data_IF_792463020151
#
_entry.id   IF_792463020151
#
_cell.length_a   1.000
_cell.length_b   1.000
_cell.length_c   1.000
_cell.angle_alpha   90.00
_cell.angle_beta   90.00
_cell.angle_gamma   90.00
#
_symmetry.space_group_name_H-M   'P 1'
#
loop_
_entity.id
_entity.type
_entity.pdbx_description
1 polymer ?
#
# COMPACT_ATOMS: atom_id res chain seq x y z
N UNK A 1 34.97 17.34 -47.29
CA UNK A 1 35.41 18.05 -46.77
C UNK A 1 36.09 17.34 -45.77
N UNK A 2 37.35 17.56 -45.80
CA UNK A 2 38.23 17.64 -44.75
C UNK A 2 38.48 18.56 -43.55
N UNK A 3 38.82 18.49 -42.43
CA UNK A 3 39.60 19.10 -41.25
C UNK A 3 38.98 18.94 -39.97
N UNK A 4 39.87 17.89 -39.32
CA UNK A 4 40.95 18.62 -38.25
C UNK A 4 40.97 18.87 -36.69
N UNK A 5 41.27 17.91 -36.22
CA UNK A 5 41.69 17.87 -34.52
C UNK A 5 41.76 19.12 -34.62
N UNK A 6 42.13 19.50 -32.68
CA UNK A 6 42.87 19.47 -31.79
C UNK A 6 41.73 20.15 -30.39
N UNK A 7 42.17 19.19 -29.17
CA UNK A 7 42.45 19.34 -27.57
C UNK A 7 43.09 20.86 -27.22
N UNK A 8 43.04 21.39 -26.42
CA UNK A 8 43.20 21.75 -25.02
C UNK A 8 42.32 21.97 -23.90
N UNK A 9 42.39 21.22 -22.60
CA UNK A 9 43.23 20.54 -21.78
C UNK A 9 42.92 21.96 -20.48
N UNK A 10 43.18 21.38 -19.07
CA UNK A 10 43.86 21.92 -17.80
C UNK A 10 42.60 22.15 -16.56
N UNK A 11 42.71 21.02 -15.89
CA UNK A 11 43.55 20.95 -14.63
C UNK A 11 43.18 21.76 -13.47
N UNK A 12 42.65 22.02 -12.68
CA UNK A 12 42.59 22.23 -11.17
C UNK A 12 42.61 21.24 -9.82
N UNK A 13 44.02 21.18 -9.69
CA UNK A 13 43.58 19.92 -8.36
C UNK A 13 43.64 20.35 -6.60
N UNK A 14 43.98 19.48 -5.42
CA UNK A 14 44.09 19.63 -4.51
C UNK A 14 43.65 20.53 -2.97
N UNK A 15 43.01 20.21 -2.34
CA UNK A 15 43.82 19.95 -1.24
C UNK A 15 43.10 18.86 -0.40
N UNK A 16 44.02 18.32 0.40
CA UNK A 16 43.84 17.12 1.34
C UNK A 16 43.98 17.47 3.14
N UNK A 17 43.28 17.37 3.89
CA UNK A 17 44.11 17.28 5.25
C UNK A 17 42.92 16.67 6.37
N UNK A 18 43.85 15.46 6.88
CA UNK A 18 43.59 14.18 7.59
C UNK A 18 43.67 14.45 9.20
N UNK A 19 42.75 13.95 9.94
CA UNK A 19 43.61 13.78 11.56
C UNK A 19 42.34 12.86 12.40
N UNK A 20 42.40 11.42 12.27
CA UNK A 20 43.54 10.30 13.32
C UNK A 20 42.61 10.48 15.09
N UNK A 21 42.63 9.02 15.13
CA UNK A 21 43.13 8.42 16.42
C UNK A 21 41.69 7.75 16.77
N UNK A 22 41.84 6.09 16.73
CA UNK A 22 42.97 5.30 17.48
C UNK A 22 43.14 3.61 17.04
N UNK A 23 44.07 3.13 16.92
CA UNK A 23 44.52 1.56 17.12
C UNK A 23 43.78 1.09 18.96
N UNK A 24 43.12 0.01 19.27
CA UNK A 24 43.29 -0.64 20.15
C UNK A 24 43.78 -2.16 19.79
N UNK A 25 44.99 -2.71 19.86
CA UNK A 25 45.32 -3.85 19.47
C UNK A 25 45.11 -4.76 19.97
N UNK A 26 44.26 -6.02 19.91
CA UNK A 26 44.09 -7.55 20.91
C UNK A 26 44.87 -8.49 19.57
N UNK A 27 45.86 -8.90 19.78
CA UNK A 27 46.19 -9.91 19.55
C UNK A 27 45.89 -11.00 20.03
N UNK A 28 45.43 -12.09 19.35
CA UNK A 28 44.52 -13.46 19.85
C UNK A 28 44.72 -14.17 18.84
N UNK A 29 45.51 -14.77 18.42
CA UNK A 29 45.67 -16.08 17.44
C UNK A 29 45.50 -17.71 18.47
N UNK A 30 44.14 -18.27 17.82
CA UNK A 30 44.36 -19.20 17.32
C UNK A 30 42.84 -20.30 17.42
N UNK A 31 42.64 -20.74 16.23
CA UNK A 31 41.89 -22.07 15.93
C UNK A 31 40.27 -22.00 15.75
N UNK A 32 39.93 -21.10 14.49
CA UNK A 32 38.92 -22.98 14.11
C UNK A 32 37.24 -22.60 14.96
N UNK A 33 36.37 -22.67 13.50
CA UNK A 33 34.76 -23.04 13.20
C UNK A 33 33.55 -22.10 14.84
N UNK A 34 33.08 -21.45 14.14
CA UNK A 34 31.73 -21.30 13.79
C UNK A 34 31.31 -20.38 13.77
N UNK A 35 30.57 -19.74 12.49
CA UNK A 35 30.24 -18.44 12.47
C UNK A 35 28.64 -18.29 13.09
N UNK A 36 28.81 -17.57 14.41
CA UNK A 36 27.61 -17.61 15.20
C UNK A 36 27.56 -15.90 14.96
N UNK A 37 27.00 -15.59 13.52
CA UNK A 37 25.96 -14.75 12.80
C UNK A 37 24.85 -14.31 14.31
N UNK A 38 24.96 -13.59 15.29
CA UNK A 38 24.20 -13.14 15.64
C UNK A 38 22.93 -12.71 14.85
N UNK A 39 21.81 -13.44 15.29
CA UNK A 39 20.58 -12.51 14.35
C UNK A 39 20.54 -11.41 15.06
N UNK A 40 20.68 -10.19 14.15
CA UNK A 40 20.49 -8.61 14.64
C UNK A 40 18.72 -8.87 14.15
N UNK A 41 17.91 -9.25 14.74
CA UNK A 41 16.84 -9.09 14.78
C UNK A 41 16.38 -7.15 14.62
N UNK A 42 15.48 -7.81 13.52
CA UNK A 42 15.71 -6.61 13.01
C UNK A 42 14.31 -5.81 13.85
N UNK A 43 14.27 -4.20 14.04
CA UNK A 43 13.51 -4.00 14.98
C UNK A 43 12.09 -4.47 14.36
N UNK A 44 10.99 -4.54 15.66
CA UNK A 44 9.43 -4.75 15.07
C UNK A 44 9.20 -3.83 14.14
N UNK A 45 8.82 -4.39 12.77
CA UNK A 45 8.46 -3.46 12.26
C UNK A 45 6.61 -2.71 12.75
N UNK A 46 5.93 -3.77 13.19
CA UNK A 46 4.78 -3.68 13.86
C UNK A 46 4.98 -2.72 15.27
N UNK A 47 4.05 -1.77 15.52
CA UNK A 47 3.72 -0.90 16.50
C UNK A 47 2.61 -1.14 17.16
N UNK A 48 1.56 -0.80 17.73
CA UNK A 48 0.74 -0.87 18.91
C UNK A 48 -0.77 -1.30 17.84
N UNK A 49 -1.34 -2.12 17.88
CA UNK A 49 -2.85 -3.06 17.53
C UNK A 49 -2.26 -3.60 16.38
N UNK A 50 -0.67 -4.07 16.41
CA UNK A 50 -0.40 -4.89 14.83
C UNK A 50 -0.04 -4.22 13.83
N UNK A 51 -0.35 -3.11 13.67
CA UNK A 51 -0.01 -2.29 12.52
C UNK A 51 1.69 -2.17 12.34
N UNK A 52 1.64 -1.84 10.90
CA UNK A 52 3.39 -1.51 10.48
C UNK A 52 3.61 -0.44 10.91
N UNK A 53 4.70 -0.04 11.84
CA UNK A 53 5.21 1.73 11.64
C UNK A 53 6.26 2.08 10.99
N UNK A 54 6.81 1.55 10.27
CA UNK A 54 7.78 1.41 9.62
C UNK A 54 7.74 1.93 7.79
N UNK A 55 8.15 2.86 7.48
CA UNK A 55 7.63 3.28 6.39
C UNK A 55 8.11 2.52 5.06
N UNK A 56 7.12 2.42 3.98
CA UNK A 56 7.40 1.20 3.04
C UNK A 56 8.77 0.89 2.68
N UNK A 57 9.62 2.17 2.46
CA UNK A 57 11.08 1.62 1.91
C UNK A 57 12.15 0.87 3.00
N UNK A 58 11.68 0.68 4.35
CA UNK A 58 12.12 0.11 5.37
C UNK A 58 11.16 -1.07 5.39
N UNK A 59 10.20 -1.29 4.85
CA UNK A 59 9.11 -2.90 5.68
C UNK A 59 10.26 -3.37 4.74
N UNK A 60 10.26 -4.91 5.21
CA UNK A 60 11.21 -5.73 4.82
C UNK A 60 10.04 -7.18 3.82
N UNK A 61 9.34 -6.79 4.18
CA UNK A 61 8.06 -7.84 3.16
C UNK A 61 8.12 -7.14 1.70
N UNK A 62 8.06 -8.37 1.36
CA UNK A 62 8.32 -7.91 -0.45
C UNK A 62 6.54 -7.73 -0.78
N UNK A 63 6.57 -6.99 -1.96
CA UNK A 63 5.02 -7.13 -2.71
C UNK A 63 3.99 -8.78 -3.04
N UNK A 64 5.31 -9.67 -3.50
CA UNK A 64 5.21 -10.72 -3.87
C UNK A 64 4.10 -11.39 -2.29
N UNK A 65 4.69 -11.32 -1.49
CA UNK A 65 4.57 -11.62 -0.03
C UNK A 65 3.46 -11.16 0.63
N UNK A 66 2.60 -10.12 -0.18
CA UNK A 66 1.60 -9.25 0.53
C UNK A 66 0.30 -10.65 0.52
N UNK A 67 -0.80 -10.35 1.23
CA UNK A 67 -2.04 -11.07 1.07
C UNK A 67 -2.45 -11.04 -0.43
N UNK A 68 -3.28 -11.91 -1.16
CA UNK A 68 -3.51 -12.12 -1.79
C UNK A 68 -5.13 -11.03 -1.91
N UNK A 69 -5.21 -9.99 -2.56
CA UNK A 69 -6.45 -9.53 -2.54
C UNK A 69 -8.22 -10.39 -3.15
N UNK A 70 -7.41 -11.11 -3.94
CA UNK A 70 -8.52 -12.11 -4.65
C UNK A 70 -9.07 -13.06 -4.17
N UNK A 71 -8.29 -13.25 -3.15
CA UNK A 71 -8.98 -14.86 -2.30
C UNK A 71 -9.77 -14.58 -0.84
N UNK A 72 -10.21 -13.23 -0.98
CA UNK A 72 -11.72 -12.72 -0.24
C UNK A 72 -13.04 -14.06 -0.65
N UNK A 73 -13.60 -14.42 0.16
CA UNK A 73 -14.99 -15.79 -0.12
C UNK A 73 -15.77 -14.54 -0.96
N UNK A 74 -16.70 -16.07 -1.11
CA UNK A 74 -17.58 -15.33 -2.17
C UNK A 74 -18.75 -14.37 -1.37
N UNK A 75 -19.27 -14.98 -0.61
CA UNK A 75 -20.22 -14.23 0.52
C UNK A 75 -19.09 -12.63 0.68
N UNK A 76 -18.31 -12.34 0.97
CA UNK A 76 -18.17 -10.77 1.14
C UNK A 76 -18.14 -10.02 -0.09
N UNK A 77 -17.91 -11.20 -1.39
CA UNK A 77 -18.34 -9.92 -2.64
C UNK A 77 -19.83 -9.95 -2.66
N UNK A 78 -20.60 -11.00 -2.67
CA UNK A 78 -21.98 -11.31 -2.45
C UNK A 78 -22.94 -9.87 -1.20
N UNK A 79 -21.79 -9.68 -0.19
CA UNK A 79 -22.41 -8.51 0.37
C UNK A 79 -23.04 -7.71 0.17
N UNK A 80 -22.34 -7.23 -1.39
CA UNK A 80 -22.62 -5.86 -2.45
C UNK A 80 -23.09 -6.28 -3.57
N UNK A 81 -23.40 -7.05 -4.00
CA UNK A 81 -24.02 -8.01 -4.95
C UNK A 81 -23.24 -7.75 -6.43
N UNK A 82 -21.37 -7.50 -6.04
CA UNK A 82 -20.50 -7.90 -7.06
C UNK A 82 -20.38 -9.58 -7.72
N UNK A 83 -20.01 -8.61 -8.88
CA UNK A 83 -20.08 -9.87 -9.83
C UNK A 83 -18.50 -11.03 -9.50
N UNK A 84 -19.21 -12.17 -9.78
CA UNK A 84 -18.28 -12.87 -9.80
C UNK A 84 -16.32 -12.80 -10.38
N UNK A 85 -16.86 -12.23 -11.52
CA UNK A 85 -14.97 -11.51 -12.53
C UNK A 85 -14.31 -10.94 -11.33
N UNK A 86 -13.73 -11.53 -10.88
CA UNK A 86 -12.35 -10.26 -10.27
C UNK A 86 -11.25 -10.29 -10.99
N UNK A 87 -10.36 -8.81 -10.80
CA UNK A 87 -9.04 -8.76 -12.05
C UNK A 87 -8.06 -8.93 -10.86
N UNK A 88 -7.00 -8.98 -10.63
CA UNK A 88 -6.24 -9.47 -10.49
C UNK A 88 -4.72 -8.34 -10.87
N UNK A 89 -4.13 -7.35 -10.54
CA UNK A 89 -3.12 -6.50 -10.67
C UNK A 89 -2.56 -6.40 -9.74
N UNK A 90 -0.93 -6.81 -9.77
CA UNK A 90 0.38 -6.99 -9.27
C UNK A 90 0.97 -6.17 -9.45
N UNK A 91 0.94 -5.64 -10.96
CA UNK A 91 1.82 -4.82 -11.78
C UNK A 91 2.32 -3.18 -11.17
N UNK A 92 1.67 -2.95 -10.54
CA UNK A 92 2.03 -1.61 -9.69
C UNK A 92 2.87 -1.89 -8.18
N UNK A 93 3.78 -2.10 -7.79
CA UNK A 93 4.60 -1.95 -6.70
C UNK A 93 4.66 -0.27 -6.41
N UNK A 94 4.33 -0.62 -4.56
CA UNK A 94 4.13 -1.82 -3.67
C UNK A 94 3.18 -2.81 -3.54
N UNK A 95 2.05 -2.28 -4.75
CA UNK A 95 0.34 -2.94 -4.43
C UNK A 95 0.09 -3.89 -4.70
N UNK A 96 -0.44 -4.51 -4.15
CA UNK A 96 -1.63 -6.14 -4.97
C UNK A 96 -2.76 -5.47 -4.68
N UNK A 97 -3.84 -5.67 -5.98
CA UNK A 97 -4.76 -5.23 -6.24
C UNK A 97 -6.17 -5.99 -6.70
N UNK A 98 -7.02 -6.21 -5.95
CA UNK A 98 -8.08 -6.80 -6.66
C UNK A 98 -9.02 -6.16 -7.09
N UNK A 99 -10.16 -5.72 -8.66
CA UNK A 99 -10.71 -5.11 -8.84
C UNK A 99 -11.86 -6.25 -8.50
N UNK A 100 -12.97 -5.87 -8.20
CA UNK A 100 -14.21 -6.14 -8.42
C UNK A 100 -14.94 -5.05 -9.22
N UNK A 101 -16.22 -5.82 -9.49
CA UNK A 101 -17.45 -4.79 -10.22
C UNK A 101 -18.67 -5.38 -10.10
N UNK A 102 -19.78 -4.88 -10.26
CA UNK A 102 -21.08 -4.67 -10.41
C UNK A 102 -21.54 -3.91 -11.96
N UNK A 103 -21.81 -4.72 -12.64
CA UNK A 103 -22.76 -4.20 -13.64
C UNK A 103 -24.01 -3.92 -13.28
N UNK A 104 -25.06 -2.94 -13.95
CA UNK A 104 -26.47 -2.75 -13.63
C UNK A 104 -26.67 -3.96 -14.49
N UNK A 105 -28.14 -4.23 -14.50
CA UNK A 105 -28.51 -5.57 -15.25
C UNK A 105 -29.45 -4.69 -17.02
N UNK A 106 -29.76 -3.86 -16.42
CA UNK A 106 -30.00 -2.96 -17.95
C UNK A 106 -29.38 -1.39 -18.00
N UNK A 107 -29.51 -0.92 -19.35
CA UNK A 107 -28.93 0.75 -19.04
C UNK A 107 -29.34 1.27 -18.42
N UNK A 108 -29.07 2.42 -17.81
CA UNK A 108 -29.02 3.16 -16.87
C UNK A 108 -29.31 2.47 -15.08
N UNK A 109 -29.33 1.19 -15.33
CA UNK A 109 -29.06 0.69 -14.06
C UNK A 109 -27.68 0.95 -13.11
N UNK A 110 -27.27 1.47 -11.96
CA UNK A 110 -26.51 2.16 -11.24
C UNK A 110 -25.03 0.98 -11.52
N UNK A 111 -23.96 0.69 -11.60
CA UNK A 111 -22.71 0.43 -11.58
C UNK A 111 -21.84 1.35 -10.78
N UNK A 112 -21.03 0.01 -10.02
CA UNK A 112 -19.96 0.48 -9.25
C UNK A 112 -18.82 -0.18 -9.34
N UNK A 113 -17.48 -0.01 -9.03
CA UNK A 113 -16.48 -0.76 -9.08
C UNK A 113 -15.36 -0.82 -7.86
N UNK A 114 -15.46 -2.14 -7.48
CA UNK A 114 -14.07 -2.27 -5.86
C UNK A 114 -13.44 -2.40 -6.19
N UNK A 115 -11.96 -1.79 -5.72
CA UNK A 115 -10.50 -2.32 -5.22
C UNK A 115 -10.28 -2.62 -4.04
N UNK A 116 -9.90 -3.26 -3.57
CA UNK A 116 -9.39 -4.23 -2.34
C UNK A 116 -7.86 -4.22 -2.64
N UNK A 117 -6.90 -2.99 -2.35
CA UNK A 117 -5.38 -2.71 -2.49
C UNK A 117 -4.54 -2.79 -1.18
N UNK A 118 -3.50 -3.67 -1.35
CA UNK A 118 -2.93 -4.25 -0.24
C UNK A 118 -1.67 -3.85 -0.34
N UNK A 119 -0.74 -3.21 0.42
CA UNK A 119 0.58 -2.65 0.28
C UNK A 119 1.47 -2.39 1.88
N UNK A 120 2.84 -2.44 1.41
CA UNK A 120 3.57 -2.41 2.53
C UNK A 120 3.57 -0.77 3.33
N UNK A 121 3.13 0.55 2.38
CA UNK A 121 2.76 1.60 3.14
C UNK A 121 1.91 1.65 4.14
N UNK A 122 3.06 1.73 5.27
CA UNK A 122 2.79 2.36 6.96
C UNK A 122 0.87 3.15 7.03
N UNK A 123 0.45 2.74 7.71
CA UNK A 123 -1.09 3.08 8.18
C UNK A 123 -0.50 5.38 7.78
N UNK A 124 0.20 5.31 8.59
CA UNK A 124 0.56 7.18 8.67
C UNK A 124 0.53 7.24 7.09
N UNK A 125 1.80 6.36 5.86
CA UNK A 125 2.26 7.00 4.75
C UNK A 125 0.69 6.88 4.11
N UNK A 126 0.04 5.73 3.99
CA UNK A 126 -1.36 5.60 3.31
C UNK A 126 -2.51 6.72 3.79
N UNK A 127 -2.63 7.66 5.06
CA UNK A 127 -3.05 9.03 5.27
C UNK A 127 -2.38 9.91 4.52
N UNK A 128 -1.57 10.21 4.31
CA UNK A 128 -0.75 10.92 2.86
C UNK A 128 -0.78 11.26 1.55
N UNK A 129 -1.75 10.16 0.80
CA UNK A 129 -1.94 9.89 -0.09
C UNK A 129 -2.60 11.23 -0.73
N UNK A 130 -2.04 11.70 -1.63
CA UNK A 130 -2.61 12.97 -2.70
C UNK A 130 -4.07 12.28 -3.47
N UNK A 131 -3.97 11.59 -3.79
CA UNK A 131 -5.58 10.82 -4.33
C UNK A 131 -6.62 11.11 -3.22
N UNK A 132 -6.22 11.43 -1.99
CA UNK A 132 -7.35 11.38 -0.72
C UNK A 132 -7.26 13.15 -0.41
N UNK A 133 -8.84 13.22 -0.70
CA UNK A 133 -9.62 14.70 0.25
C UNK A 133 -10.74 14.21 1.55
N UNK A 134 -11.34 14.71 2.32
CA UNK A 134 -11.76 14.82 3.52
C UNK A 134 -11.67 13.54 4.37
N UNK A 135 -9.79 13.43 4.90
CA UNK A 135 -9.53 12.55 5.52
C UNK A 135 -10.34 12.63 6.43
N UNK A 136 -10.82 11.55 7.21
CA UNK A 136 -11.57 10.95 8.54
C UNK A 136 -11.59 9.95 9.19
N UNK A 137 -11.46 9.83 10.94
CA UNK A 137 -11.47 8.76 11.54
C UNK A 137 -12.03 7.91 11.44
N UNK A 138 -12.06 6.83 11.39
CA UNK A 138 -13.22 5.70 11.74
C UNK A 138 -12.81 4.21 12.07
N UNK A 139 -13.52 3.27 12.03
CA UNK A 139 -12.91 2.00 12.50
C UNK A 139 -13.56 1.24 11.75
N UNK A 140 -13.17 -0.17 12.03
CA UNK A 140 -13.21 -1.96 11.25
C UNK A 140 -13.13 -2.49 12.26
N UNK A 141 -14.29 -3.15 11.97
CA UNK A 141 -14.75 -4.86 12.83
C UNK A 141 -14.95 -4.10 13.86
N UNK A 142 -14.18 -4.46 15.36
CA UNK A 142 -14.24 -4.76 16.38
C UNK A 142 -13.20 -3.22 17.27
N UNK A 143 -13.47 -2.43 16.60
CA UNK A 143 -12.86 -0.95 16.67
C UNK A 143 -11.43 -0.54 16.35
N UNK A 144 -11.36 -1.45 15.76
CA UNK A 144 -9.79 -1.39 14.86
C UNK A 144 -9.47 -0.13 14.63
N UNK A 145 -8.52 0.78 14.25
CA UNK A 145 -8.39 2.37 14.26
C UNK A 145 -8.19 2.22 12.52
N UNK A 146 -8.96 3.19 11.58
CA UNK A 146 -9.04 3.38 10.60
C UNK A 146 -8.81 4.96 10.10
N UNK A 147 -9.24 5.24 8.72
CA UNK A 147 -9.58 6.30 8.63
C UNK A 147 -10.36 6.12 7.12
N UNK A 148 -11.14 7.46 6.55
CA UNK A 148 -12.05 6.77 5.31
C UNK A 148 -11.76 8.44 4.68
N UNK A 149 -11.46 8.40 3.56
CA UNK A 149 -11.24 9.35 2.79
C UNK A 149 -12.44 9.81 1.42
N UNK A 150 -12.50 10.73 1.14
CA UNK A 150 -13.25 10.76 -0.48
C UNK A 150 -12.28 10.65 -1.36
N UNK A 151 -12.15 10.54 -2.65
CA UNK A 151 -11.24 10.45 -3.87
C UNK A 151 -11.58 11.96 -4.45
N UNK A 152 -10.39 12.31 -4.77
CA UNK A 152 -10.41 13.40 -5.64
C UNK A 152 -10.70 13.83 -7.31
N UNK A 153 -11.53 12.64 -7.59
CA UNK A 153 -11.71 12.79 -8.58
C UNK A 153 -12.98 13.90 -9.20
N UNK A 154 -13.53 13.28 -10.41
CA UNK A 154 -14.75 14.26 -10.63
C UNK A 154 -15.88 13.03 -10.82
N UNK A 155 -17.15 14.13 -10.22
CA UNK A 155 -18.51 13.24 -9.99
C UNK A 155 -19.07 12.26 -11.50
N UNK A 156 -19.28 11.10 -11.35
CA UNK A 156 -20.00 10.45 -12.47
C UNK A 156 -21.64 9.76 -11.76
N UNK A 157 -21.85 10.23 -13.18
CA UNK A 157 -23.33 9.88 -12.93
C UNK A 157 -23.91 11.03 -11.93
N UNK A 158 -23.63 12.24 -11.57
CA UNK A 158 -23.95 12.84 -10.14
C UNK A 158 -23.61 12.45 -8.59
N UNK A 159 -23.39 11.12 -8.63
CA UNK A 159 -22.34 10.33 -7.61
C UNK A 159 -21.09 10.99 -7.00
N UNK A 160 -20.81 11.05 -5.86
CA UNK A 160 -19.24 11.43 -5.60
C UNK A 160 -18.54 10.65 -6.11
N UNK A 161 -17.06 10.92 -6.64
CA UNK A 161 -16.23 10.21 -7.26
C UNK A 161 -15.85 9.10 -6.78
N UNK A 162 -15.92 8.59 -5.69
CA UNK A 162 -15.19 7.44 -4.52
C UNK A 162 -15.16 7.84 -3.27
N UNK A 163 -14.83 6.65 -2.32
CA UNK A 163 -14.37 6.45 -1.35
C UNK A 163 -13.71 5.38 -0.98
N UNK A 164 -12.68 5.79 -0.12
CA UNK A 164 -11.77 4.93 0.51
C UNK A 164 -12.09 4.54 2.11
N UNK A 165 -11.86 3.58 2.72
CA UNK A 165 -12.11 2.87 3.85
C UNK A 165 -10.76 2.30 4.17
N UNK A 166 -9.58 2.69 5.13
CA UNK A 166 -8.18 2.47 5.21
C UNK A 166 -7.80 2.54 6.51
N UNK A 167 -6.99 0.88 6.78
CA UNK A 167 -6.64 0.47 8.08
C UNK A 167 -4.94 -0.05 7.90
N UNK A 168 -4.48 -0.29 9.08
CA UNK A 168 -2.96 -0.80 9.09
C UNK A 168 -3.15 -2.82 8.99
N UNK A 169 -2.01 -2.90 8.63
CA UNK A 169 -1.71 -4.31 9.05
C UNK A 169 -0.56 -4.11 9.54
N UNK A 170 -0.10 -5.66 10.13
CA UNK A 170 1.50 -6.18 10.34
C UNK A 170 2.22 -6.19 9.35
N UNK A 171 1.81 -5.68 7.53
CA UNK A 171 2.69 -5.92 6.59
C UNK A 171 2.32 -4.72 6.22
N UNK A 172 1.75 -3.27 6.53
CA UNK A 172 1.62 -2.11 5.79
C UNK A 172 0.18 -2.00 6.26
N UNK A 173 -0.84 -1.85 5.03
CA UNK A 173 -1.96 -1.51 4.97
C UNK A 173 -2.83 -1.99 4.33
N UNK A 174 -4.31 -2.16 4.34
CA UNK A 174 -5.29 -2.31 3.39
C UNK A 174 -5.89 -1.23 2.91
N UNK A 175 -6.40 -0.94 1.94
CA UNK A 175 -7.24 -0.02 1.63
C UNK A 175 -8.66 -0.71 0.77
N UNK A 176 -9.75 -0.58 0.87
CA UNK A 176 -10.87 -0.75 0.18
C UNK A 176 -11.34 0.65 -0.63
N UNK A 177 -11.62 0.60 -1.95
CA UNK A 177 -11.99 2.25 -2.66
C UNK A 177 -13.01 1.61 -3.09
N UNK A 178 -14.21 2.38 -3.45
CA UNK A 178 -15.93 1.97 -3.90
C UNK A 178 -15.75 3.11 -4.89
N UNK A 179 -16.17 3.09 -6.26
CA UNK A 179 -16.39 4.20 -7.22
C UNK A 179 -17.55 3.54 -8.26
N UNK A 180 -17.93 4.24 -8.33
CA UNK A 180 -19.35 4.70 -9.12
C UNK A 180 -18.59 4.60 -10.99
N UNK A 181 -19.16 3.61 -11.30
CA UNK A 181 -18.89 3.22 -13.01
C UNK A 181 -20.00 3.61 -13.80
N UNK A 182 -21.36 4.29 -13.45
CA UNK A 182 -21.99 5.00 -14.37
C UNK A 182 -23.68 4.51 -13.96
N UNK A 183 -24.70 4.67 -15.05
CA UNK A 183 -26.43 4.76 -14.53
C UNK A 183 -26.37 6.02 -14.18
N UNK A 184 -27.93 5.88 -13.85
CA UNK A 184 -28.47 7.68 -13.48
C UNK A 184 -29.35 7.34 -11.87
N UNK A 185 -29.13 6.12 -11.40
CA UNK A 185 -29.88 6.26 -10.11
C UNK A 185 -28.62 6.68 -9.09
N UNK A 186 -29.00 6.85 -7.89
CA UNK A 186 -28.06 7.47 -6.80
C UNK A 186 -27.37 6.35 -6.30
N UNK A 187 -26.13 6.04 -6.09
CA UNK A 187 -25.45 5.26 -5.59
C UNK A 187 -25.09 5.31 -4.44
N UNK A 188 -25.44 4.70 -3.27
CA UNK A 188 -24.83 4.96 -1.68
C UNK A 188 -23.70 4.40 -1.12
N UNK A 189 -22.79 5.00 -1.73
CA UNK A 189 -21.02 4.65 -2.05
C UNK A 189 -20.76 4.68 -0.59
N UNK A 190 -20.83 5.65 0.33
CA UNK A 190 -20.40 5.19 2.02
C UNK A 190 -21.20 3.87 2.24
N UNK A 191 -22.50 3.89 2.48
CA UNK A 191 -22.98 2.98 2.60
C UNK A 191 -22.42 1.58 2.18
N UNK A 192 -22.41 1.30 1.23
CA UNK A 192 -21.82 0.06 0.46
C UNK A 192 -20.69 -0.38 0.42
N UNK A 193 -19.59 0.72 1.26
CA UNK A 193 -17.56 0.35 0.79
C UNK A 193 -18.06 0.14 2.49
N UNK A 194 -18.60 0.45 3.70
CA UNK A 194 -18.82 0.32 5.06
C UNK A 194 -19.77 -1.58 5.01
N UNK A 195 -20.49 -1.58 4.17
CA UNK A 195 -20.74 -2.92 4.28
C UNK A 195 -20.08 -4.00 3.48
N UNK A 196 -19.09 -3.86 2.70
CA UNK A 196 -18.17 -4.84 2.22
C UNK A 196 -16.86 -4.75 3.23
N UNK A 197 -16.54 -3.46 3.43
CA UNK A 197 -15.68 -3.60 4.55
C UNK A 197 -15.81 -3.85 6.32
N UNK A 198 -16.88 -4.10 6.94
CA UNK A 198 -17.09 -5.39 7.77
C UNK A 198 -17.13 -6.58 7.31
N UNK A 199 -17.70 -6.91 5.99
CA UNK A 199 -17.79 -8.41 5.59
C UNK A 199 -16.38 -8.89 5.53
N UNK A 200 -14.98 -7.80 4.66
CA UNK A 200 -14.42 -8.52 4.90
C UNK A 200 -13.21 -8.77 5.80
N UNK A 201 -13.12 -7.44 6.03
CA UNK A 201 -12.67 -7.54 7.87
C UNK A 201 -12.06 -8.95 8.48
N UNK A 202 -13.34 -9.64 8.91
CA UNK A 202 -12.62 -11.47 9.26
C UNK A 202 -11.22 -11.73 8.66
N UNK A 203 -11.61 -11.73 7.54
CA UNK A 203 -10.64 -12.31 5.99
C UNK A 203 -9.41 -11.88 5.95
N UNK A 204 -9.13 -10.53 6.11
CA UNK A 204 -7.66 -10.19 5.81
C UNK A 204 -6.93 -10.18 7.30
N UNK A 205 -6.05 -10.53 6.55
CA UNK A 205 -4.89 -10.51 7.69
C UNK A 205 -3.78 -9.52 8.26
N UNK A 206 -4.22 -9.83 10.36
CA UNK A 206 -4.14 -8.51 10.55
C UNK A 206 -2.51 -7.98 10.62
#
# INVERSE_FOLDING_TARGET
MRTRLRTVARAGACTAAAAVIGTAALIGCSTSTTDDASPTSAPPITGPEGTATVPASQNPIQQAELWNPCSLPKEVRDSIQLGDRTRNDDSIPPWRTCSYGRSGQHVGDPSYGLNVQVSTYSFAQAKQNDAYINIRSTTVGAGHPAFMADDDGEPIGGNKPGINIVWGTSYGSVSINLFPEGGTGPIDVDGLARTFVDSAYPHIPK
#
